data_IF_430302217381
#
_entry.id   IF_430302217381
#
_cell.length_a   1.000
_cell.length_b   1.000
_cell.length_c   1.000
_cell.angle_alpha   90.00
_cell.angle_beta   90.00
_cell.angle_gamma   90.00
#
_symmetry.space_group_name_H-M   'P 1'
#
loop_
_entity.id
_entity.type
_entity.pdbx_description
1 polymer ?
#
# COMPACT_ATOMS: atom_id res chain seq x y z
N UNK A 1 19.25 13.34 -34.82
CA UNK A 1 18.47 13.05 -34.32
C UNK A 1 17.27 14.77 -33.13
N UNK A 2 16.09 14.57 -33.39
CA UNK A 2 15.62 16.27 -33.13
C UNK A 2 15.93 16.55 -31.68
N UNK A 3 15.85 17.35 -30.66
CA UNK A 3 15.86 17.88 -29.44
C UNK A 3 15.12 16.73 -28.97
N UNK A 4 13.54 17.21 -29.30
CA UNK A 4 12.54 16.11 -28.25
C UNK A 4 12.88 14.59 -28.15
N UNK A 5 13.29 13.97 -29.26
CA UNK A 5 13.44 12.60 -29.27
C UNK A 5 14.96 12.28 -28.32
N UNK A 6 16.12 13.46 -28.81
CA UNK A 6 16.90 13.60 -27.73
C UNK A 6 16.73 13.58 -26.08
N UNK A 7 16.35 14.35 -25.57
CA UNK A 7 15.58 14.41 -24.55
C UNK A 7 14.76 13.64 -24.14
N UNK A 8 13.80 13.22 -24.66
CA UNK A 8 13.27 11.78 -24.40
C UNK A 8 13.92 10.63 -24.21
N UNK A 9 14.65 10.44 -25.35
CA UNK A 9 15.57 9.00 -24.83
C UNK A 9 16.80 9.24 -23.50
N UNK A 10 16.76 10.09 -22.93
CA UNK A 10 17.80 10.38 -21.92
C UNK A 10 16.41 10.13 -20.62
N UNK A 11 15.83 10.72 -20.42
CA UNK A 11 15.14 11.34 -19.19
C UNK A 11 13.72 10.03 -19.12
N UNK A 12 13.13 9.53 -20.19
CA UNK A 12 12.56 8.53 -19.94
C UNK A 12 12.93 7.69 -19.40
N UNK A 13 14.16 6.91 -19.49
CA UNK A 13 14.85 5.84 -18.76
C UNK A 13 15.04 6.29 -17.55
N UNK A 14 15.84 7.40 -17.49
CA UNK A 14 16.43 7.88 -16.37
C UNK A 14 15.27 7.82 -15.05
N UNK A 15 13.75 8.09 -15.59
CA UNK A 15 12.84 8.49 -14.93
C UNK A 15 12.62 6.94 -13.93
N UNK A 16 12.18 5.96 -15.16
CA UNK A 16 12.03 4.42 -14.77
C UNK A 16 12.71 3.73 -13.80
N UNK A 17 14.33 4.46 -14.20
CA UNK A 17 15.40 3.84 -13.36
C UNK A 17 15.09 4.08 -11.95
N UNK A 18 15.11 5.53 -11.76
CA UNK A 18 15.10 6.30 -10.46
C UNK A 18 13.72 6.46 -9.92
N UNK A 19 12.67 6.00 -10.23
CA UNK A 19 11.60 6.59 -9.36
C UNK A 19 10.86 5.09 -8.58
N UNK A 20 11.41 3.52 -9.43
CA UNK A 20 10.52 2.18 -8.44
C UNK A 20 11.71 2.49 -7.11
N UNK A 21 12.98 2.83 -7.30
CA UNK A 21 13.98 3.49 -5.98
C UNK A 21 13.63 4.08 -4.84
N UNK A 22 12.92 5.28 -5.55
CA UNK A 22 12.33 6.59 -4.28
C UNK A 22 10.72 5.88 -3.86
N UNK A 23 10.10 4.80 -4.63
CA UNK A 23 8.70 4.57 -4.09
C UNK A 23 9.54 3.68 -3.17
N UNK A 24 10.26 2.90 -2.97
CA UNK A 24 10.98 1.62 -2.17
C UNK A 24 10.71 2.33 -0.79
N UNK A 25 12.06 3.55 -1.09
CA UNK A 25 12.36 4.63 0.02
C UNK A 25 11.14 5.55 0.45
N UNK A 26 10.44 5.72 0.00
CA UNK A 26 9.12 6.36 0.54
C UNK A 26 8.13 5.23 1.17
N UNK A 27 7.87 4.45 1.15
CA UNK A 27 7.57 3.12 1.85
C UNK A 27 8.11 2.68 2.66
N UNK A 28 9.39 2.77 3.09
CA UNK A 28 10.18 2.18 4.27
C UNK A 28 9.93 3.66 5.02
N UNK A 29 9.81 5.01 4.54
CA UNK A 29 9.52 5.88 5.51
C UNK A 29 7.66 5.80 6.23
N UNK A 30 7.38 5.85 5.25
CA UNK A 30 5.91 5.29 6.18
C UNK A 30 5.92 4.06 6.70
N UNK A 31 6.56 3.09 6.33
CA UNK A 31 6.66 2.36 7.38
C UNK A 31 6.96 2.62 8.86
N UNK A 32 7.78 3.47 9.32
CA UNK A 32 8.58 3.89 10.23
C UNK A 32 8.03 4.68 10.64
N UNK A 33 6.79 5.45 10.26
CA UNK A 33 5.79 6.82 10.96
C UNK A 33 6.27 8.14 10.57
N UNK A 34 7.10 8.03 9.11
CA UNK A 34 7.75 9.08 8.89
C UNK A 34 7.10 9.64 7.60
N UNK A 35 6.07 10.59 7.25
CA UNK A 35 5.26 10.64 6.30
C UNK A 35 6.32 11.84 5.30
N UNK A 36 6.64 11.28 3.62
CA UNK A 36 6.87 11.79 2.78
C UNK A 36 7.06 12.85 2.34
N UNK A 37 5.53 13.54 2.60
CA UNK A 37 4.98 14.64 2.41
C UNK A 37 5.13 15.59 3.56
N UNK A 38 5.37 15.26 4.74
CA UNK A 38 5.76 16.16 6.06
C UNK A 38 8.00 16.36 5.92
N UNK A 39 7.64 17.81 6.75
CA UNK A 39 9.35 18.21 6.25
C UNK A 39 10.37 17.05 6.43
N UNK A 40 10.51 16.31 7.65
CA UNK A 40 11.75 15.63 8.12
C UNK A 40 11.30 14.40 6.73
N UNK A 41 10.07 13.92 6.19
CA UNK A 41 10.11 12.77 5.54
C UNK A 41 10.63 12.99 3.62
N UNK A 42 9.61 14.30 4.07
CA UNK A 42 10.29 15.27 2.43
C UNK A 42 12.12 15.36 1.94
N UNK A 43 12.56 15.98 3.71
CA UNK A 43 13.64 16.47 3.51
C UNK A 43 14.76 15.25 3.08
N UNK A 44 14.26 14.39 3.96
CA UNK A 44 14.75 12.50 3.46
C UNK A 44 15.28 12.41 2.36
N UNK A 45 13.97 12.49 1.89
CA UNK A 45 13.34 11.25 0.54
C UNK A 45 14.39 12.81 -0.84
N UNK A 46 14.48 14.11 -0.46
CA UNK A 46 14.99 14.53 -1.61
C UNK A 46 16.23 14.62 -1.53
N UNK A 47 16.98 14.09 -0.31
CA UNK A 47 18.66 14.65 -0.12
C UNK A 47 18.97 12.87 -0.97
N UNK A 48 18.04 12.37 -0.51
CA UNK A 48 18.99 10.30 -1.10
C UNK A 48 18.15 10.28 -2.46
N UNK A 49 17.19 11.34 -2.90
CA UNK A 49 16.56 11.31 -4.22
C UNK A 49 18.15 12.03 -5.38
N UNK A 50 19.01 12.88 -5.00
CA UNK A 50 20.06 12.94 -5.22
C UNK A 50 21.20 12.39 -6.09
N UNK A 51 21.48 11.37 -5.06
CA UNK A 51 22.51 10.43 -6.01
C UNK A 51 21.80 9.43 -6.54
N UNK A 52 20.52 9.24 -6.23
CA UNK A 52 19.62 8.46 -7.26
C UNK A 52 19.63 9.02 -8.62
N UNK A 53 19.12 10.07 -8.74
CA UNK A 53 19.01 10.98 -10.17
C UNK A 53 20.19 11.32 -10.88
N UNK A 54 21.44 11.64 -10.47
CA UNK A 54 22.47 11.23 -10.42
C UNK A 54 22.83 10.08 -11.33
N UNK A 55 23.24 8.82 -10.69
CA UNK A 55 22.94 7.56 -11.24
C UNK A 55 22.39 7.29 -12.12
N UNK A 56 20.88 7.29 -12.37
CA UNK A 56 19.95 7.42 -12.92
C UNK A 56 19.83 8.38 -14.57
N UNK A 57 20.48 9.35 -14.45
CA UNK A 57 21.01 10.39 -15.71
C UNK A 57 22.03 10.15 -16.22
N UNK A 58 23.18 9.42 -15.25
CA UNK A 58 24.34 8.95 -15.74
C UNK A 58 24.11 7.32 -17.03
N UNK A 59 23.39 6.48 -16.50
CA UNK A 59 23.34 5.19 -16.83
C UNK A 59 22.55 5.59 -18.31
N UNK A 60 21.38 6.40 -18.58
CA UNK A 60 20.49 6.67 -19.29
C UNK A 60 21.42 7.13 -20.35
N UNK A 61 21.98 8.32 -20.19
CA UNK A 61 22.59 9.22 -21.30
C UNK A 61 24.46 8.44 -21.47
N UNK A 62 24.29 7.38 -20.59
CA UNK A 62 25.62 6.57 -21.44
C UNK A 62 25.04 6.03 -22.60
N UNK A 63 24.20 4.99 -22.37
CA UNK A 63 23.42 4.06 -23.23
C UNK A 63 23.23 4.83 -24.31
N UNK A 64 23.05 5.97 -24.76
CA UNK A 64 21.96 6.79 -25.97
C UNK A 64 23.05 7.18 -26.49
N UNK A 65 24.05 7.75 -25.62
CA UNK A 65 25.53 8.06 -26.31
C UNK A 65 26.36 6.89 -26.65
N UNK A 66 26.51 5.77 -26.15
CA UNK A 66 27.50 4.51 -26.74
C UNK A 66 26.29 3.82 -27.78
N UNK A 67 24.92 3.72 -27.26
CA UNK A 67 24.03 2.74 -28.31
C UNK A 67 23.71 3.03 -29.83
N UNK A 68 23.06 4.49 -29.46
CA UNK A 68 22.30 5.15 -30.38
C UNK A 68 23.38 6.41 -31.23
N UNK A 69 24.11 6.99 -30.31
CA UNK A 69 25.17 8.17 -31.04
C UNK A 69 26.55 7.41 -31.61
N UNK A 70 26.56 6.11 -31.19
CA UNK A 70 28.06 6.10 -31.13
C UNK A 70 29.30 7.05 -30.54
N UNK A 71 29.21 7.84 -29.50
CA UNK A 71 30.05 8.78 -29.08
C UNK A 71 30.18 8.09 -27.86
N UNK A 72 31.55 8.46 -27.47
CA UNK A 72 32.27 8.53 -26.17
C UNK A 72 31.63 9.46 -25.39
N UNK A 73 31.11 8.42 -24.13
CA UNK A 73 30.27 10.04 -22.32
C UNK A 73 31.35 10.23 -22.90
N UNK A 74 31.13 12.03 -22.08
CA UNK A 74 31.70 12.19 -21.35
C UNK A 74 31.46 11.54 -19.96
N UNK A 75 33.11 12.10 -18.85
CA UNK A 75 33.29 11.19 -17.80
C UNK A 75 32.30 11.83 -16.56
N UNK A 76 31.95 12.35 -16.47
CA UNK A 76 30.91 12.88 -15.60
C UNK A 76 29.32 13.58 -15.93
N UNK A 77 29.04 12.89 -16.95
CA UNK A 77 27.86 13.29 -17.79
C UNK A 77 26.67 13.18 -16.68
N UNK A 78 26.28 12.39 -15.77
CA UNK A 78 25.31 11.90 -14.51
C UNK A 78 25.43 13.56 -14.00
N UNK A 79 26.33 14.02 -13.64
CA UNK A 79 26.65 15.31 -12.74
C UNK A 79 26.16 16.54 -13.37
N UNK A 80 26.84 16.42 -14.47
CA UNK A 80 26.61 17.61 -15.40
C UNK A 80 25.21 17.82 -16.06
N UNK A 81 24.61 16.79 -16.64
CA UNK A 81 23.15 17.03 -16.99
C UNK A 81 21.79 16.83 -15.81
N UNK A 82 22.79 16.44 -14.22
CA UNK A 82 21.45 16.88 -13.33
C UNK A 82 21.44 18.14 -12.95
N UNK A 83 23.03 18.53 -12.66
CA UNK A 83 22.57 20.37 -12.67
C UNK A 83 21.94 21.07 -13.64
N UNK A 84 22.24 20.99 -14.70
CA UNK A 84 21.76 21.60 -15.84
C UNK A 84 20.19 21.35 -16.26
N UNK A 85 19.68 20.06 -15.48
CA UNK A 85 18.20 19.73 -15.51
C UNK A 85 17.78 20.27 -14.49
N UNK A 86 18.46 20.41 -12.98
CA UNK A 86 18.08 21.17 -11.85
C UNK A 86 17.79 22.72 -12.08
N UNK A 87 18.55 23.28 -12.53
CA UNK A 87 18.24 24.42 -13.34
C UNK A 87 17.24 25.17 -13.99
N UNK A 88 17.07 24.40 -15.57
CA UNK A 88 15.73 24.13 -16.10
C UNK A 88 14.84 23.93 -15.32
N UNK A 89 14.82 22.98 -14.33
CA UNK A 89 13.34 22.72 -13.11
C UNK A 89 12.92 23.60 -12.37
N UNK A 90 13.95 24.50 -12.16
CA UNK A 90 14.12 25.74 -11.35
C UNK A 90 13.34 27.18 -12.17
N UNK A 91 13.98 27.11 -13.19
CA UNK A 91 13.19 27.87 -13.96
C UNK A 91 11.88 27.34 -14.48
N UNK A 92 11.60 26.22 -15.38
CA UNK A 92 10.71 25.65 -16.19
C UNK A 92 9.46 25.58 -15.20
N UNK A 93 9.77 24.90 -14.05
CA UNK A 93 8.66 24.18 -13.16
C UNK A 93 8.11 24.97 -12.86
N UNK A 94 8.01 26.68 -12.33
CA UNK A 94 7.16 27.65 -11.90
C UNK A 94 6.36 27.87 -13.15
N UNK A 95 7.29 28.02 -14.18
CA UNK A 95 6.47 28.72 -14.94
C UNK A 95 5.69 27.67 -15.54
N UNK A 96 5.42 26.29 -15.73
CA UNK A 96 4.71 25.67 -16.24
C UNK A 96 3.74 25.97 -15.24
N UNK A 97 3.99 25.62 -14.24
CA UNK A 97 2.64 25.26 -13.20
C UNK A 97 1.80 26.80 -13.26
N UNK A 98 2.46 27.77 -13.36
CA UNK A 98 1.51 29.10 -13.62
C UNK A 98 0.57 29.15 -15.25
N UNK A 99 1.09 28.49 -16.10
CA UNK A 99 0.36 28.85 -17.38
C UNK A 99 -0.59 27.12 -17.10
N UNK A 100 -0.26 26.24 -16.76
CA UNK A 100 -1.57 25.08 -16.14
C UNK A 100 -2.55 25.68 -15.41
N UNK A 101 -2.63 26.01 -14.12
CA UNK A 101 -3.08 26.22 -13.10
C UNK A 101 -4.24 27.66 -13.54
N UNK A 102 -3.62 28.75 -14.25
CA UNK A 102 -4.32 29.62 -15.54
C UNK A 102 -4.92 28.72 -16.77
N UNK A 103 -4.60 28.00 -16.98
CA UNK A 103 -5.81 27.19 -18.17
C UNK A 103 -6.49 26.33 -17.44
N UNK A 104 -6.30 25.96 -16.39
CA UNK A 104 -7.20 24.95 -15.86
C UNK A 104 -8.66 25.97 -15.40
N UNK A 105 -7.96 26.64 -14.54
CA UNK A 105 -8.44 28.16 -14.01
C UNK A 105 -9.82 28.60 -15.22
N UNK A 106 -8.65 29.10 -16.25
CA UNK A 106 -9.60 29.65 -17.30
C UNK A 106 -10.87 28.30 -18.06
N UNK A 107 -10.40 27.48 -18.42
CA UNK A 107 -10.86 26.46 -18.87
C UNK A 107 -12.37 25.55 -18.10
N UNK A 108 -11.83 25.83 -16.75
CA UNK A 108 -13.14 25.69 -15.52
C UNK A 108 -13.85 26.88 -15.54
N UNK A 109 -13.67 28.32 -16.00
CA UNK A 109 -14.82 29.37 -16.02
C UNK A 109 -15.46 29.10 -17.13
N UNK A 110 -14.93 28.60 -18.08
CA UNK A 110 -15.34 28.80 -19.64
C UNK A 110 -16.42 27.42 -19.73
N UNK A 111 -16.20 25.97 -19.13
CA UNK A 111 -16.80 24.90 -19.02
C UNK A 111 -18.24 25.60 -17.99
N UNK A 112 -18.10 25.87 -16.70
CA UNK A 112 -18.99 26.31 -16.11
C UNK A 112 -20.05 27.21 -17.09
N UNK A 113 -19.70 28.30 -17.23
CA UNK A 113 -20.20 28.92 -18.67
C UNK A 113 -21.58 28.27 -19.48
N UNK A 114 -21.03 27.11 -19.88
CA UNK A 114 -21.17 26.30 -21.17
C UNK A 114 -22.58 25.61 -20.69
N UNK A 115 -22.56 25.12 -19.22
CA UNK A 115 -23.48 24.57 -18.24
C UNK A 115 -24.68 25.48 -17.52
N UNK A 116 -24.31 26.78 -17.83
CA UNK A 116 -25.43 27.85 -17.82
C UNK A 116 -26.47 28.08 -18.97
N UNK A 117 -25.81 27.25 -19.66
CA UNK A 117 -27.12 27.19 -21.03
C UNK A 117 -28.17 26.29 -20.92
N UNK A 118 -29.39 26.69 -21.26
CA UNK A 118 -30.41 26.21 -21.06
C UNK A 118 -30.65 24.64 -21.83
N UNK A 119 -29.88 24.13 -22.81
CA UNK A 119 -29.45 23.27 -23.40
C UNK A 119 -29.07 21.62 -22.58
N UNK A 120 -27.97 21.95 -21.24
CA UNK A 120 -27.55 21.13 -20.52
C UNK A 120 -28.24 21.46 -19.19
N UNK A 121 -29.30 22.25 -18.29
CA UNK A 121 -29.85 22.05 -17.06
C UNK A 121 -30.18 20.96 -16.89
N UNK A 122 -31.01 20.10 -18.08
CA UNK A 122 -32.15 19.04 -17.74
C UNK A 122 -31.19 17.44 -17.68
N UNK A 123 -29.36 17.37 -17.57
CA UNK A 123 -29.10 16.58 -17.67
C UNK A 123 -28.69 15.92 -16.07
N UNK A 124 -29.04 14.86 -16.10
CA UNK A 124 -28.58 14.34 -14.34
C UNK A 124 -27.04 14.68 -13.81
N UNK A 125 -27.06 14.68 -12.48
CA UNK A 125 -25.81 15.21 -11.74
C UNK A 125 -24.69 14.29 -12.33
N UNK A 126 -24.53 12.71 -12.26
CA UNK A 126 -23.42 12.01 -13.28
C UNK A 126 -22.63 12.34 -14.27
N UNK A 127 -23.54 13.14 -14.95
CA UNK A 127 -23.16 13.02 -16.55
C UNK A 127 -23.07 14.90 -16.70
N UNK A 128 -23.45 15.73 -16.13
CA UNK A 128 -22.81 16.91 -15.82
C UNK A 128 -21.21 17.26 -15.36
N UNK A 129 -21.21 16.27 -14.51
CA UNK A 129 -19.85 15.96 -13.65
C UNK A 129 -18.53 15.59 -14.64
N UNK A 130 -19.40 14.46 -15.44
CA UNK A 130 -18.79 13.87 -16.33
C UNK A 130 -18.16 14.64 -17.63
N UNK A 131 -18.77 15.79 -18.20
CA UNK A 131 -18.98 16.28 -19.36
C UNK A 131 -18.28 17.32 -18.95
N UNK A 132 -18.28 18.20 -17.30
CA UNK A 132 -17.43 18.90 -16.83
C UNK A 132 -16.23 18.89 -17.28
N UNK A 133 -15.61 17.94 -16.64
CA UNK A 133 -14.46 17.30 -15.85
C UNK A 133 -13.54 17.03 -17.75
N UNK A 134 -14.36 16.10 -18.59
CA UNK A 134 -13.73 16.08 -19.84
C UNK A 134 -13.46 17.10 -20.67
N UNK A 135 -14.18 18.43 -21.02
CA UNK A 135 -14.13 19.48 -21.21
C UNK A 135 -13.28 20.30 -20.84
N UNK A 136 -13.33 20.57 -19.33
CA UNK A 136 -11.97 21.39 -19.03
C UNK A 136 -10.71 20.51 -18.90
N UNK A 137 -10.75 19.70 -18.44
CA UNK A 137 -9.61 18.69 -18.45
C UNK A 137 -9.14 18.30 -19.56
N UNK A 138 -10.05 18.12 -20.59
CA UNK A 138 -9.20 18.03 -21.99
C UNK A 138 -8.19 19.08 -22.60
N UNK A 139 -9.19 20.10 -22.60
CA UNK A 139 -8.27 21.24 -22.81
C UNK A 139 -6.55 21.47 -21.93
N UNK A 140 -6.76 21.35 -20.55
CA UNK A 140 -5.53 21.22 -19.30
C UNK A 140 -4.60 20.28 -19.85
N UNK A 141 -4.77 19.06 -20.40
CA UNK A 141 -4.38 18.06 -20.54
C UNK A 141 -3.55 18.46 -22.26
N UNK A 142 -4.34 18.92 -23.10
CA UNK A 142 -3.03 19.41 -24.18
C UNK A 142 -2.13 20.46 -23.96
N UNK A 143 -2.28 21.37 -23.05
CA UNK A 143 -1.18 22.54 -22.49
C UNK A 143 -0.66 21.42 -21.66
N UNK A 144 -0.53 20.72 -20.46
CA UNK A 144 0.61 19.81 -20.02
C UNK A 144 1.45 19.50 -20.99
N UNK A 145 0.48 18.44 -21.94
CA UNK A 145 1.47 17.94 -23.25
C UNK A 145 2.23 18.49 -23.65
N UNK A 146 2.16 20.11 -24.10
CA UNK A 146 2.47 21.09 -24.68
C UNK A 146 3.59 21.35 -24.05
N UNK A 147 3.44 21.43 -22.43
CA UNK A 147 4.33 21.76 -21.87
C UNK A 147 5.72 20.95 -21.32
N UNK A 148 4.86 19.35 -21.39
CA UNK A 148 5.88 18.39 -21.44
C UNK A 148 6.70 18.27 -22.35
N UNK A 149 6.16 18.63 -24.05
CA UNK A 149 6.96 18.88 -25.11
C UNK A 149 7.98 19.70 -24.82
N UNK A 150 7.44 21.08 -24.52
CA UNK A 150 8.64 22.29 -24.12
C UNK A 150 9.55 21.94 -23.15
N UNK A 151 9.42 21.34 -22.03
CA UNK A 151 10.55 20.60 -21.68
C UNK A 151 11.59 19.91 -22.10
N UNK A 152 11.27 18.91 -22.47
CA UNK A 152 11.69 17.96 -23.76
C UNK A 152 12.90 18.32 -24.41
N UNK A 153 12.41 19.44 -24.81
CA UNK A 153 12.78 20.04 -26.12
C UNK A 153 14.06 20.97 -25.32
N UNK A 154 14.11 22.03 -23.88
CA UNK A 154 15.00 22.60 -23.08
C UNK A 154 15.84 21.30 -22.74
N UNK A 155 15.80 20.29 -22.27
CA UNK A 155 16.39 19.15 -22.09
C UNK A 155 17.30 18.86 -22.72
N UNK A 156 16.70 18.38 -23.87
CA UNK A 156 16.75 17.75 -25.03
C UNK A 156 18.08 18.45 -25.44
N UNK A 157 18.39 19.93 -25.50
CA UNK A 157 19.02 20.94 -26.06
C UNK A 157 20.07 20.77 -25.11
N UNK A 158 19.64 20.72 -24.02
CA UNK A 158 21.10 20.32 -22.82
C UNK A 158 21.77 19.01 -22.78
N UNK A 159 21.38 17.75 -23.51
CA UNK A 159 22.01 16.58 -23.71
C UNK A 159 22.51 16.99 -25.09
N UNK A 160 22.04 18.07 -26.10
CA UNK A 160 22.62 18.29 -27.44
C UNK A 160 23.77 18.52 -27.23
N UNK A 161 24.21 19.94 -26.15
CA UNK A 161 25.54 20.51 -25.94
C UNK A 161 26.55 19.30 -25.68
N UNK A 162 26.04 18.19 -24.51
CA UNK A 162 27.10 17.24 -24.30
C UNK A 162 27.32 16.33 -25.05
N UNK A 163 26.62 16.39 -26.47
CA UNK A 163 27.01 15.42 -27.59
C UNK A 163 27.73 16.09 -28.57
N UNK A 164 27.54 17.40 -28.78
CA UNK A 164 28.25 18.40 -29.58
C UNK A 164 30.01 18.19 -28.89
N UNK A 165 30.59 18.09 -27.34
CA UNK A 165 31.64 18.22 -26.92
C UNK A 165 32.14 16.73 -26.91
N UNK A 166 31.41 15.67 -26.93
CA UNK A 166 31.73 14.09 -27.21
C UNK A 166 32.52 13.90 -28.30
N UNK A 167 33.36 12.59 -27.54
CA UNK A 167 34.18 12.13 -29.31
C UNK A 167 33.81 11.22 -29.56
N UNK A 168 33.80 11.17 -31.39
CA UNK A 168 33.39 9.76 -32.17
C UNK A 168 33.89 8.53 -31.28
N UNK A 169 33.07 7.28 -31.14
CA UNK A 169 33.53 6.24 -30.61
C UNK A 169 34.36 5.74 -31.91
N UNK A 170 35.83 5.56 -31.80
CA UNK A 170 36.48 4.75 -33.25
C UNK A 170 35.75 3.17 -32.92
N UNK A 171 36.04 2.66 -32.09
CA UNK A 171 35.84 1.08 -31.51
C UNK A 171 34.96 -0.03 -32.74
N UNK A 172 34.78 -0.69 -32.75
CA UNK A 172 33.67 -1.80 -33.22
C UNK A 172 32.56 -1.85 -32.31
N UNK A 173 31.54 -2.01 -32.98
CA UNK A 173 30.09 -2.24 -31.95
C UNK A 173 30.76 -3.14 -31.21
N UNK A 174 31.40 -4.23 -31.51
CA UNK A 174 31.12 -5.38 -30.23
C UNK A 174 31.91 -4.80 -28.91
N UNK A 175 32.92 -3.83 -29.32
CA UNK A 175 33.94 -3.49 -28.40
C UNK A 175 33.20 -2.96 -27.41
N UNK A 176 31.77 -1.61 -27.89
CA UNK A 176 31.13 -0.54 -27.79
C UNK A 176 30.30 -1.39 -26.63
N UNK A 177 29.65 -2.43 -26.85
CA UNK A 177 28.61 -3.15 -26.31
C UNK A 177 29.42 -3.85 -25.19
N UNK A 178 30.33 -4.26 -25.17
CA UNK A 178 31.44 -5.28 -24.37
C UNK A 178 31.94 -3.79 -22.93
N UNK A 179 32.11 -2.05 -23.93
CA UNK A 179 32.40 -1.16 -22.42
C UNK A 179 31.05 -1.05 -21.45
N UNK A 180 29.74 -1.06 -22.73
CA UNK A 180 28.63 -1.15 -22.17
C UNK A 180 28.02 -1.95 -20.97
N UNK A 181 28.51 -3.03 -20.85
CA UNK A 181 28.80 -4.14 -20.00
C UNK A 181 29.23 -4.36 -19.11
N UNK A 182 30.23 -3.51 -18.98
CA UNK A 182 31.36 -2.90 -17.96
C UNK A 182 31.29 -1.77 -17.27
N UNK A 183 30.10 -1.38 -17.83
CA UNK A 183 29.62 0.45 -17.23
C UNK A 183 28.75 -0.01 -16.55
N UNK A 184 28.12 -1.37 -16.65
CA UNK A 184 26.87 -1.99 -15.89
C UNK A 184 26.99 -2.29 -14.43
N UNK A 185 28.20 -3.30 -15.01
CA UNK A 185 28.93 -4.10 -13.35
C UNK A 185 29.29 -3.75 -13.51
N UNK A 186 29.39 -3.51 -11.67
CA UNK A 186 30.30 -3.61 -11.12
C UNK A 186 31.68 -3.76 -11.26
N UNK A 187 33.35 -3.28 -11.32
CA UNK A 187 34.30 -3.58 -11.79
C UNK A 187 34.83 -4.50 -10.16
N UNK A 188 34.06 -4.24 -8.92
CA UNK A 188 34.05 -5.21 -7.71
C UNK A 188 32.95 -5.59 -7.96
N UNK A 189 32.10 -7.05 -8.28
CA UNK A 189 31.18 -8.07 -8.17
C UNK A 189 31.17 -8.40 -6.34
N UNK A 190 32.30 -9.08 -6.07
CA UNK A 190 32.08 -9.14 -4.57
C UNK A 190 32.03 -7.66 -3.70
N UNK A 191 32.41 -6.67 -4.04
CA UNK A 191 32.05 -5.57 -2.88
C UNK A 191 30.38 -5.28 -3.32
N UNK A 192 30.03 -5.23 -4.50
CA UNK A 192 28.35 -5.02 -4.83
C UNK A 192 27.27 -6.15 -3.56
N UNK A 193 28.49 -7.65 -3.91
CA UNK A 193 27.32 -8.56 -3.32
C UNK A 193 27.74 -8.14 -1.66
N UNK A 194 28.86 -7.42 -1.11
CA UNK A 194 28.67 -7.13 -0.07
C UNK A 194 28.12 -6.08 0.85
N UNK A 195 28.03 -5.61 -0.04
CA UNK A 195 27.55 -4.33 -0.19
C UNK A 195 25.75 -4.40 -0.31
N UNK A 196 25.23 -4.93 -0.48
CA UNK A 196 24.15 -5.21 -0.98
C UNK A 196 23.28 -6.41 0.24
N UNK A 197 24.26 -7.57 0.47
CA UNK A 197 23.73 -8.26 1.38
C UNK A 197 24.23 -7.78 3.02
N UNK A 198 24.97 -6.61 2.99
CA UNK A 198 25.32 -5.99 4.16
C UNK A 198 23.86 -4.83 4.15
N UNK A 199 23.29 -4.21 3.22
CA UNK A 199 22.58 -3.34 3.20
C UNK A 199 21.24 -4.34 3.27
N UNK A 200 20.95 -5.52 3.04
CA UNK A 200 20.43 -6.27 3.45
C UNK A 200 19.82 -6.83 4.49
N UNK A 201 20.90 -7.22 5.03
CA UNK A 201 21.29 -7.54 6.98
C UNK A 201 20.78 -6.03 7.34
N UNK A 202 21.30 -5.05 7.07
CA UNK A 202 20.71 -3.53 8.34
C UNK A 202 19.42 -3.29 7.80
N UNK A 203 18.51 -3.34 6.70
CA UNK A 203 17.03 -3.20 6.31
C UNK A 203 16.69 -4.52 7.33
N UNK A 204 16.94 -5.77 7.35
CA UNK A 204 16.11 -6.86 8.07
C UNK A 204 16.41 -6.18 10.03
N UNK A 205 17.57 -5.67 9.87
CA UNK A 205 17.66 -5.78 11.62
C UNK A 205 17.27 -4.06 11.64
N UNK A 206 16.81 -3.25 11.26
CA UNK A 206 15.85 -1.97 11.64
C UNK A 206 14.58 -2.57 11.17
N UNK A 207 14.00 -3.31 10.26
CA UNK A 207 12.79 -4.15 10.37
C UNK A 207 12.12 -4.61 11.62
N UNK A 208 13.30 -5.42 11.95
CA UNK A 208 12.73 -5.84 13.74
C UNK A 208 12.79 -5.08 14.67
N UNK A 209 14.39 -4.14 14.18
CA UNK A 209 13.79 -2.67 15.42
C UNK A 209 12.77 -2.31 15.93
N UNK A 210 12.53 -1.74 14.63
CA UNK A 210 11.09 -1.04 14.10
C UNK A 210 9.82 -1.51 14.21
N UNK A 211 9.74 -2.83 13.43
CA UNK A 211 8.59 -3.51 13.92
C UNK A 211 7.70 -3.59 15.17
N UNK A 212 6.64 -2.09 15.33
CA UNK A 212 5.90 -2.41 16.95
C UNK A 212 5.82 -3.80 16.85
N UNK A 213 6.29 -4.34 18.24
CA UNK A 213 5.81 -5.25 19.01
C UNK A 213 4.23 -5.32 19.43
N UNK A 214 3.13 -4.97 18.42
CA UNK A 214 2.16 -5.04 18.31
C UNK A 214 1.75 -6.64 18.65
N UNK A 215 1.61 -7.00 19.55
CA UNK A 215 0.95 -7.62 19.96
C UNK A 215 -0.75 -6.89 19.63
N UNK A 216 -1.63 -7.22 19.14
CA UNK A 216 -3.05 -6.65 18.72
C UNK A 216 -3.66 -6.13 20.11
N UNK A 217 -3.43 -4.65 20.66
CA UNK A 217 -3.85 -3.87 21.13
C UNK A 217 -5.40 -3.43 20.62
N UNK A 218 -6.46 -4.19 21.30
CA UNK A 218 -7.70 -4.14 21.47
C UNK A 218 -7.83 -2.73 21.02
N UNK A 219 -8.39 -1.89 20.27
CA UNK A 219 -8.77 -0.21 20.13
C UNK A 219 -9.51 0.20 21.48
N UNK A 220 -9.69 1.25 21.88
CA UNK A 220 -10.14 1.25 22.84
C UNK A 220 -11.90 1.42 22.94
N UNK A 221 -12.22 1.63 21.67
CA UNK A 221 -13.66 0.49 21.30
C UNK A 221 -14.00 -0.51 21.72
N UNK A 222 -13.29 -1.53 21.95
CA UNK A 222 -13.36 -3.10 21.63
C UNK A 222 -12.69 -3.81 22.93
N UNK A 223 -12.92 -3.15 23.95
CA UNK A 223 -12.16 -4.11 24.72
C UNK A 223 -13.06 -5.38 24.97
N UNK A 224 -12.31 -6.16 24.68
CA UNK A 224 -12.89 -7.65 25.52
C UNK A 224 -13.44 -7.68 26.85
N UNK A 225 -14.87 -7.57 26.80
CA UNK A 225 -15.36 -7.90 28.11
C UNK A 225 -14.40 -8.76 28.92
N UNK A 226 -14.04 -8.14 30.28
CA UNK A 226 -13.08 -9.47 30.94
C UNK A 226 -14.05 -10.60 31.60
N UNK A 227 -13.93 -11.63 31.19
CA UNK A 227 -14.69 -12.59 31.23
C UNK A 227 -13.90 -12.99 32.58
N UNK A 228 -14.95 -12.84 33.62
CA UNK A 228 -14.32 -13.28 35.22
C UNK A 228 -14.28 -14.87 34.77
N UNK A 229 -12.94 -15.20 35.03
CA UNK A 229 -12.55 -17.02 34.84
C UNK A 229 -13.42 -17.09 36.00
N UNK A 230 -14.53 -18.22 35.81
CA UNK A 230 -14.84 -18.87 36.35
C UNK A 230 -14.34 -19.31 37.68
N UNK A 231 -14.45 -19.08 39.20
CA UNK A 231 -13.67 -19.50 40.23
C UNK A 231 -13.23 -20.85 40.21
N UNK A 232 -11.99 -21.41 39.97
CA UNK A 232 -11.41 -22.79 39.82
C UNK A 232 -12.62 -23.59 40.50
N UNK A 233 -12.96 -24.55 39.66
CA UNK A 233 -13.90 -25.83 40.41
C UNK A 233 -13.11 -26.91 41.76
N UNK A 234 -13.07 -26.49 42.77
CA UNK A 234 -12.40 -27.43 43.80
C UNK A 234 -12.91 -28.90 43.65
N UNK A 235 -12.44 -29.61 42.80
CA UNK A 235 -12.71 -31.46 42.72
C UNK A 235 -13.52 -32.14 44.13
N UNK A 236 -13.19 -31.25 45.42
CA UNK A 236 -13.52 -31.94 46.66
C UNK A 236 -15.07 -31.21 47.08
N UNK A 237 -14.92 -30.17 46.70
CA UNK A 237 -16.25 -29.34 47.48
C UNK A 237 -17.27 -29.95 46.30
N UNK A 238 -17.06 -29.70 45.09
CA UNK A 238 -18.40 -30.51 43.71
C UNK A 238 -18.84 -31.95 44.36
N UNK A 239 -17.27 -32.51 45.03
CA UNK A 239 -17.81 -34.13 45.41
C UNK A 239 -18.99 -34.03 46.52
N UNK A 240 -18.47 -33.08 47.55
CA UNK A 240 -18.85 -33.64 48.82
C UNK A 240 -20.54 -32.65 48.62
N UNK A 241 -20.70 -31.73 47.44
CA UNK A 241 -22.27 -31.21 47.48
C UNK A 241 -23.38 -32.71 46.41
N UNK A 242 -22.48 -33.18 45.52
CA UNK A 242 -22.75 -34.68 44.84
C UNK A 242 -23.01 -35.43 46.22
N UNK A 243 -22.23 -35.64 46.88
CA UNK A 243 -22.84 -36.88 48.17
C UNK A 243 -23.77 -36.31 49.17
N UNK A 244 -23.78 -35.35 49.06
CA UNK A 244 -25.55 -34.58 49.90
C UNK A 244 -26.32 -34.74 49.42
N UNK A 245 -26.83 -34.27 48.00
CA UNK A 245 -27.77 -34.52 47.05
C UNK A 245 -27.97 -36.00 46.83
N UNK A 246 -27.12 -37.11 46.75
CA UNK A 246 -27.03 -38.23 46.78
C UNK A 246 -27.66 -39.00 48.06
N UNK A 247 -27.52 -38.40 49.25
CA UNK A 247 -27.60 -38.88 50.10
C UNK A 247 -29.43 -38.50 50.75
N UNK A 248 -29.64 -37.29 50.11
CA UNK A 248 -30.99 -36.91 50.07
C UNK A 248 -32.08 -37.56 49.15
N UNK A 249 -31.40 -38.14 47.91
CA UNK A 249 -32.33 -38.48 47.19
C UNK A 249 -32.65 -39.95 47.43
N UNK A 250 -31.31 -40.96 48.43
CA UNK A 250 -31.34 -42.17 48.55
C UNK A 250 -32.85 -41.71 49.66
N UNK A 251 -32.90 -40.52 51.24
CA UNK A 251 -34.04 -40.61 51.90
C UNK A 251 -35.12 -40.32 51.43
N UNK A 252 -35.04 -39.82 50.05
CA UNK A 252 -36.50 -39.31 49.44
C UNK A 252 -36.81 -40.61 48.70
N UNK A 253 -36.31 -41.64 48.41
CA UNK A 253 -36.25 -43.11 47.85
C UNK A 253 -37.21 -43.83 48.69
N UNK A 254 -36.38 -43.86 49.73
CA UNK A 254 -36.71 -44.41 50.90
C UNK A 254 -38.30 -44.16 51.42
N UNK A 255 -38.60 -42.82 51.65
CA UNK A 255 -39.54 -42.01 51.97
C UNK A 255 -40.76 -42.67 50.93
N UNK A 256 -40.21 -42.64 49.61
CA UNK A 256 -41.30 -43.12 48.47
C UNK A 256 -41.74 -44.63 48.52
N UNK A 257 -40.64 -45.15 48.69
CA UNK A 257 -41.03 -46.81 49.06
C UNK A 257 -41.56 -47.10 50.71
N UNK A 258 -41.44 -46.41 51.98
CA UNK A 258 -42.34 -46.81 52.69
C UNK A 258 -43.76 -46.25 52.57
N UNK A 259 -44.31 -44.95 51.57
CA UNK A 259 -45.62 -44.30 51.17
C UNK A 259 -46.23 -45.47 50.50
N UNK A 260 -44.78 -46.00 49.27
CA UNK A 260 -45.45 -46.91 48.52
C UNK A 260 -45.96 -48.54 49.58
N UNK A 261 -45.51 -48.70 50.56
CA UNK A 261 -45.86 -50.24 51.54
C UNK A 261 -46.77 -49.71 52.77
N UNK A 262 -46.92 -48.37 52.44
CA UNK A 262 -48.16 -48.10 53.29
C UNK A 262 -49.71 -48.07 52.90
N UNK A 263 -49.23 -47.16 51.40
CA UNK A 263 -50.11 -47.45 50.41
C UNK A 263 -51.22 -49.07 49.72
N UNK A 264 -49.94 -50.08 49.78
CA UNK A 264 -50.33 -51.36 49.77
C UNK A 264 -51.18 -51.94 50.76
N UNK A 265 -50.77 -51.90 52.19
CA UNK A 265 -51.68 -51.85 53.37
C UNK A 265 -53.09 -51.55 53.58
N UNK A 266 -53.04 -50.15 52.89
CA UNK A 266 -54.78 -49.88 52.69
C UNK A 266 -55.37 -50.33 52.15
N UNK A 267 -54.79 -50.38 50.46
CA UNK A 267 -55.29 -51.42 49.06
C UNK A 267 -56.14 -52.62 49.76
N UNK A 268 -55.43 -53.46 50.49
CA UNK A 268 -56.33 -54.80 50.88
C UNK A 268 -57.61 -54.59 51.82
N UNK A 269 -57.34 -53.96 52.62
CA UNK A 269 -59.04 -53.80 53.56
C UNK A 269 -59.72 -53.22 52.72
N UNK A 270 -59.94 -52.31 51.59
CA UNK A 270 -60.87 -51.86 50.84
C UNK A 270 -61.14 -52.62 49.99
N UNK A 271 -60.73 -54.00 49.54
CA UNK A 271 -61.12 -55.16 48.38
C UNK A 271 -62.00 -56.07 48.99
N UNK A 272 -62.44 -55.97 50.43
CA UNK A 272 -63.46 -57.01 50.75
C UNK A 272 -64.72 -56.85 50.86
N UNK A 273 -64.78 -55.48 50.45
CA UNK A 273 -66.58 -54.71 50.66
C UNK A 273 -67.15 -54.32 49.56
N UNK A 274 -66.39 -54.40 48.45
CA UNK A 274 -66.66 -54.05 46.65
C UNK A 274 -67.12 -55.10 46.00
N UNK A 275 -67.44 -56.39 46.41
CA UNK A 275 -68.04 -57.57 45.40
C UNK A 275 -69.12 -58.45 46.12
N UNK A 276 -69.90 -57.99 45.81
CA UNK A 276 -71.42 -58.65 46.70
C UNK A 276 -72.75 -57.94 45.71
N UNK A 277 -72.51 -56.72 45.53
CA UNK A 277 -73.88 -56.03 44.96
C UNK A 277 -74.00 -55.68 42.98
N UNK A 278 -73.43 -57.13 42.40
CA UNK A 278 -73.72 -56.99 41.01
C UNK A 278 -73.73 -58.18 40.38
N UNK A 279 -74.48 -59.14 40.67
CA UNK A 279 -75.59 -60.14 39.77
C UNK A 279 -76.31 -60.62 40.36
N UNK A 280 -77.68 -60.08 40.85
CA UNK A 280 -78.83 -60.97 40.75
C UNK A 280 -80.04 -59.77 40.59
N UNK A 281 -80.18 -59.40 39.40
CA UNK A 281 -81.93 -58.89 38.51
C UNK A 281 -81.74 -59.35 37.20
N UNK A 282 -81.77 -60.63 37.43
CA UNK A 282 -83.06 -61.44 36.31
C UNK A 282 -82.91 -62.80 36.58
N UNK A 283 -84.58 -62.85 36.72
CA UNK A 283 -85.35 -63.74 36.99
C UNK A 283 -85.63 -64.79 38.36
#
# INVERSE_FOLDING_TARGET
>A
MSSVKLGLAVAWPAFWTGVPIKIVIALLLLAMGLYPWEMPGLAFLLLLSIPIDIWALDLSAKTVFLERLRLQPPARVGVTLWWQAMLLYALYLPIAYLIESQTVAGAKAVAGRVFELELLKSLPVPERISIELTMWGSVAAVVLLALVVGWLLGFGRIVGMQVATARPAAEPYQALVRQWDLLRVPADQPLLLTVLTATGVTLVVLFWAFMPVTTPHPHELYQKPQERVAPSLKPAEALQKTEKVIAQAELAVQALEAKARAGSKNRDKNKKTGKRDARSKAD
#
